data_IF_906320066705
#
_entry.id   IF_906320066705
#
_cell.length_a   1.000
_cell.length_b   1.000
_cell.length_c   1.000
_cell.angle_alpha   90.00
_cell.angle_beta   90.00
_cell.angle_gamma   90.00
#
_symmetry.space_group_name_H-M   'P 1'
#
loop_
_entity.id
_entity.type
_entity.pdbx_description
1 polymer ?
#
# COMPACT_ATOMS: atom_id res chain seq x y z
N UNK A 1 7.55 -15.73 -10.63
CA UNK A 1 7.19 -14.42 -10.48
C UNK A 1 7.72 -14.00 -9.21
N UNK A 2 8.56 -12.95 -9.11
CA UNK A 2 8.25 -12.32 -7.86
C UNK A 2 7.69 -11.57 -7.36
N UNK A 3 8.34 -11.42 -5.76
CA UNK A 3 7.14 -10.75 -5.09
C UNK A 3 7.74 -9.20 -4.16
N UNK A 4 7.01 -8.61 -4.26
CA UNK A 4 7.27 -6.88 -3.67
C UNK A 4 6.68 -7.13 -2.30
N UNK A 5 7.51 -6.57 -1.48
CA UNK A 5 6.63 -6.61 0.07
C UNK A 5 7.05 -5.40 0.46
N UNK A 6 5.91 -4.65 0.92
CA UNK A 6 6.04 -3.41 1.77
C UNK A 6 5.50 -3.56 3.19
N UNK A 7 6.36 -3.70 4.10
CA UNK A 7 5.84 -4.18 5.71
C UNK A 7 5.99 -2.61 6.39
N UNK A 8 5.14 -2.30 7.47
CA UNK A 8 4.73 -1.51 8.04
C UNK A 8 4.62 0.01 7.78
N UNK A 9 4.19 -0.03 6.51
CA UNK A 9 3.21 1.29 6.14
C UNK A 9 2.56 1.53 7.41
N UNK A 10 1.94 3.23 7.57
CA UNK A 10 1.48 3.37 9.05
C UNK A 10 0.99 4.62 8.66
N UNK A 11 -0.45 4.90 8.58
CA UNK A 11 -1.55 5.70 8.12
C UNK A 11 -2.41 5.42 9.28
N UNK A 12 -2.94 7.42 9.41
CA UNK A 12 -3.81 7.22 10.05
C UNK A 12 -5.25 7.50 9.35
N UNK A 13 -6.23 6.92 10.13
CA UNK A 13 -7.27 6.29 9.00
C UNK A 13 -8.53 6.44 10.26
N UNK A 14 -9.70 6.81 9.76
CA UNK A 14 -11.07 7.13 10.09
C UNK A 14 -12.09 5.36 10.12
N UNK A 15 -11.82 4.81 10.16
CA UNK A 15 -12.29 3.65 10.17
C UNK A 15 -12.59 3.02 11.42
N UNK A 16 -13.41 2.14 11.50
CA UNK A 16 -14.30 1.73 12.61
C UNK A 16 -15.71 1.42 12.37
N UNK A 17 -16.30 0.92 13.67
CA UNK A 17 -17.44 0.53 13.57
C UNK A 17 -18.42 1.68 14.35
N UNK A 18 -18.18 1.82 15.49
CA UNK A 18 -18.47 2.87 16.65
C UNK A 18 -18.08 4.58 16.04
N UNK A 19 -19.41 5.12 15.91
CA UNK A 19 -19.55 6.38 15.92
C UNK A 19 -18.17 7.72 16.10
N UNK A 20 -17.67 7.23 17.50
CA UNK A 20 -16.49 7.72 17.87
C UNK A 20 -15.43 7.39 17.46
N UNK A 21 -15.29 6.69 16.59
CA UNK A 21 -13.98 5.51 16.26
C UNK A 21 -13.82 6.95 14.79
N UNK A 22 -14.65 7.43 13.94
CA UNK A 22 -14.99 7.67 12.76
C UNK A 22 -14.42 9.24 13.10
N UNK A 23 -14.55 9.65 14.47
CA UNK A 23 -14.34 11.34 14.93
C UNK A 23 -13.13 11.11 15.13
N UNK A 24 -12.75 10.18 15.94
CA UNK A 24 -11.09 10.44 16.41
C UNK A 24 -10.20 10.15 15.51
N UNK A 25 -9.97 8.83 14.99
CA UNK A 25 -9.64 8.23 14.23
C UNK A 25 -8.36 7.53 14.85
N UNK A 26 -7.71 7.09 14.21
CA UNK A 26 -6.69 5.95 14.56
C UNK A 26 -5.45 5.30 13.78
N UNK A 27 -4.51 4.99 14.34
CA UNK A 27 -2.75 5.04 13.44
C UNK A 27 -3.24 3.26 13.34
N UNK A 28 -3.04 3.12 11.77
CA UNK A 28 -3.41 1.47 11.33
C UNK A 28 -2.09 1.25 10.84
N UNK A 29 -1.76 -0.04 10.57
CA UNK A 29 -0.42 -0.49 10.45
C UNK A 29 -0.80 -1.45 9.30
N UNK A 30 0.10 -1.35 7.89
CA UNK A 30 -0.87 -1.94 6.72
C UNK A 30 0.81 -2.90 6.23
N UNK A 31 0.66 -3.68 6.06
CA UNK A 31 1.51 -5.08 5.35
C UNK A 31 1.25 -5.52 4.02
N UNK A 32 1.87 -5.25 2.86
CA UNK A 32 1.49 -5.85 1.45
C UNK A 32 2.37 -6.07 0.97
N UNK A 33 1.58 -6.98 0.42
CA UNK A 33 2.42 -8.03 -0.75
C UNK A 33 1.85 -8.37 -1.77
N UNK A 34 2.64 -7.72 -3.20
CA UNK A 34 2.31 -7.93 -4.16
C UNK A 34 2.87 -9.23 -5.23
N UNK A 35 2.38 -10.04 -5.70
CA UNK A 35 3.10 -10.85 -6.80
C UNK A 35 3.06 -10.35 -8.39
N UNK A 36 4.20 -9.61 -8.71
CA UNK A 36 4.42 -9.38 -9.77
C UNK A 36 5.09 -10.52 -10.81
N UNK A 37 5.13 -10.42 -12.39
CA UNK A 37 6.15 -10.59 -13.13
C UNK A 37 6.88 -9.78 -13.44
N UNK A 38 7.98 -10.26 -12.68
CA UNK A 38 9.33 -9.46 -13.25
C UNK A 38 10.63 -9.65 -14.56
N UNK A 39 10.15 -10.36 -15.21
CA UNK A 39 11.05 -10.74 -16.60
C UNK A 39 11.15 -9.84 -17.08
N UNK A 40 10.56 -8.69 -17.16
CA UNK A 40 10.87 -7.69 -18.20
C UNK A 40 11.40 -7.07 -17.88
N UNK A 41 11.20 -6.67 -16.53
CA UNK A 41 12.18 -5.31 -15.75
C UNK A 41 13.62 -6.16 -15.67
N UNK A 42 14.03 -7.29 -15.48
CA UNK A 42 15.28 -7.50 -15.11
C UNK A 42 15.92 -7.81 -16.43
N UNK A 43 15.23 -7.88 -18.00
CA UNK A 43 15.44 -7.67 -19.25
C UNK A 43 16.33 -6.69 -19.68
N UNK A 44 15.04 -5.39 -19.25
CA UNK A 44 15.46 -3.66 -19.94
C UNK A 44 16.18 -3.26 -18.93
N UNK A 45 16.10 -3.27 -17.68
CA UNK A 45 17.10 -2.41 -16.31
C UNK A 45 15.88 -1.27 -16.66
N UNK A 46 15.10 -0.92 -17.28
CA UNK A 46 13.95 0.05 -17.18
C UNK A 46 13.21 -0.19 -15.80
N UNK A 47 13.43 1.12 -15.02
CA UNK A 47 12.64 1.61 -13.70
C UNK A 47 11.06 1.17 -13.95
N UNK A 48 10.99 1.94 -15.38
CA UNK A 48 9.37 2.05 -15.96
C UNK A 48 8.62 0.69 -15.71
N UNK A 49 9.44 -0.53 -16.33
CA UNK A 49 9.02 -1.72 -16.25
C UNK A 49 9.26 -2.79 -15.26
N UNK A 50 9.39 -2.14 -13.81
CA UNK A 50 9.11 -2.22 -12.71
C UNK A 50 8.25 -1.94 -11.97
N UNK A 51 7.74 -2.88 -11.14
CA UNK A 51 6.66 -2.53 -9.99
C UNK A 51 7.40 -1.19 -9.20
N UNK A 52 6.58 -0.13 -9.22
CA UNK A 52 6.83 0.76 -8.20
C UNK A 52 6.06 0.98 -6.89
N UNK A 53 7.49 0.41 -5.59
CA UNK A 53 7.00 0.76 -4.24
C UNK A 53 6.56 1.97 -3.77
N UNK A 54 6.64 3.15 -4.74
CA UNK A 54 6.29 4.52 -4.46
C UNK A 54 4.98 4.77 -4.83
N UNK A 55 4.44 4.21 -5.79
CA UNK A 55 2.92 3.78 -6.33
C UNK A 55 2.59 3.33 -5.58
N UNK A 56 2.86 2.40 -5.03
CA UNK A 56 2.03 1.41 -4.31
C UNK A 56 2.00 1.94 -2.90
N UNK A 57 2.54 2.07 -1.91
CA UNK A 57 2.36 3.00 -0.91
C UNK A 57 1.39 4.15 -0.72
N UNK A 58 1.58 5.10 -2.00
CA UNK A 58 0.57 6.14 -2.23
C UNK A 58 -0.83 5.36 -2.57
N UNK A 59 -1.10 4.71 -3.29
CA UNK A 59 -2.26 3.84 -3.54
C UNK A 59 -3.15 3.25 -1.76
N UNK A 60 -2.12 2.54 -1.01
CA UNK A 60 -2.30 2.36 0.59
C UNK A 60 -2.51 3.25 0.78
N UNK A 61 -2.48 4.54 1.19
CA UNK A 61 -2.75 5.87 1.58
C UNK A 61 -3.79 6.31 1.31
N UNK A 62 -4.21 6.61 0.14
CA UNK A 62 -5.38 6.53 -0.51
C UNK A 62 -6.88 5.88 -0.23
N UNK A 63 -6.37 4.43 -0.62
CA UNK A 63 -7.67 3.78 0.20
C UNK A 63 -7.71 3.71 1.59
N UNK A 64 -6.47 4.16 2.20
CA UNK A 64 -6.79 3.89 4.06
C UNK A 64 -7.93 5.51 4.32
N UNK A 65 -7.84 6.24 3.18
CA UNK A 65 -8.46 7.24 3.57
C UNK A 65 -9.66 7.12 3.00
N UNK A 66 -10.39 6.53 2.67
CA UNK A 66 -11.81 6.08 2.69
C UNK A 66 -12.07 5.64 3.43
N UNK A 67 -13.32 5.65 4.26
CA UNK A 67 -13.53 5.59 5.55
C UNK A 67 -15.13 4.17 4.82
N UNK A 68 -14.79 3.22 5.59
CA UNK A 68 -15.37 1.94 5.14
C UNK A 68 -16.37 1.43 6.71
#
# INVERSE_FOLDING_TARGET
>A
MGIIKLQNIRTFSYHGCLVEESKIGSDYRVDLEVKADMRKSMETDALADTVDYVHLNKIVVEEMAIRS
#
